data_IF_374087943090
#
_entry.id   IF_374087943090
#
_cell.length_a   1.000
_cell.length_b   1.000
_cell.length_c   1.000
_cell.angle_alpha   90.00
_cell.angle_beta   90.00
_cell.angle_gamma   90.00
#
_symmetry.space_group_name_H-M   'P 1'
#
loop_
_entity.id
_entity.type
_entity.pdbx_description
1 polymer ?
#
# COMPACT_ATOMS: atom_id res chain seq x y z
N UNK A 1 22.89 -13.25 -13.33
CA UNK A 1 24.04 -13.11 -12.55
C UNK A 1 23.61 -11.80 -11.44
N UNK A 2 23.76 -11.73 -10.23
CA UNK A 2 22.74 -10.89 -9.12
C UNK A 2 22.70 -9.38 -9.67
N UNK A 3 21.79 -9.18 -9.74
CA UNK A 3 21.25 -7.82 -9.92
C UNK A 3 21.98 -6.95 -8.41
N UNK A 4 22.65 -6.31 -8.92
CA UNK A 4 22.45 -4.70 -7.56
C UNK A 4 21.75 -4.01 -7.66
N UNK A 5 20.51 -4.69 -6.72
CA UNK A 5 19.32 -3.80 -7.04
C UNK A 5 19.58 -2.97 -5.69
N UNK A 6 19.89 -1.44 -6.03
CA UNK A 6 19.37 -0.46 -5.10
C UNK A 6 17.79 0.07 -4.93
N UNK A 7 17.30 -0.25 -3.57
CA UNK A 7 16.36 0.40 -3.02
C UNK A 7 16.56 1.79 -2.73
N UNK A 8 15.70 2.38 -3.07
CA UNK A 8 15.80 3.92 -1.89
C UNK A 8 14.62 3.91 -1.36
N UNK A 9 14.86 3.68 0.20
CA UNK A 9 13.87 3.91 1.37
C UNK A 9 13.25 5.29 1.52
N UNK A 10 11.73 5.37 1.06
CA UNK A 10 11.09 6.22 0.98
C UNK A 10 10.35 6.94 3.09
N UNK A 11 11.29 7.13 3.33
CA UNK A 11 11.59 7.71 5.24
C UNK A 11 10.94 9.13 5.68
N UNK A 12 10.42 9.55 4.27
CA UNK A 12 10.05 11.20 4.41
C UNK A 12 8.16 11.07 3.94
N UNK A 13 7.89 10.48 3.64
CA UNK A 13 6.37 10.41 2.92
C UNK A 13 5.55 10.66 4.22
N UNK A 14 4.34 11.89 3.95
CA UNK A 14 3.76 12.61 4.81
C UNK A 14 2.09 12.01 4.38
N UNK A 15 1.43 12.43 5.17
CA UNK A 15 -0.39 12.76 4.91
C UNK A 15 -0.28 13.91 4.06
N UNK A 16 -1.25 13.28 2.94
CA UNK A 16 -1.19 14.06 1.46
C UNK A 16 -0.23 14.03 0.69
N UNK A 17 0.52 13.72 0.82
CA UNK A 17 1.61 13.33 -0.27
C UNK A 17 1.10 12.98 -1.49
N UNK A 18 1.71 13.07 -2.74
CA UNK A 18 0.97 12.03 -3.91
C UNK A 18 2.39 11.50 -4.33
N UNK A 19 1.92 9.88 -4.50
CA UNK A 19 2.78 9.02 -4.94
C UNK A 19 2.77 8.01 -6.26
N UNK A 20 3.27 7.90 -6.90
CA UNK A 20 2.64 6.98 -8.66
C UNK A 20 3.13 5.72 -8.25
N UNK A 21 1.91 4.53 -7.90
CA UNK A 21 2.10 3.45 -7.99
C UNK A 21 1.85 2.67 -9.34
N UNK A 22 2.94 2.52 -9.99
CA UNK A 22 3.09 1.41 -11.09
C UNK A 22 2.50 -0.01 -11.68
N UNK A 23 1.82 -0.44 -12.28
CA UNK A 23 1.59 -2.21 -12.62
C UNK A 23 2.38 -2.19 -14.14
N UNK A 24 2.88 -3.42 -14.17
CA UNK A 24 3.12 -3.67 -15.49
C UNK A 24 1.72 -3.74 -16.25
N UNK A 25 1.46 -3.11 -17.37
CA UNK A 25 0.39 -3.14 -18.45
C UNK A 25 -0.54 -4.65 -18.71
N UNK A 26 0.23 -5.59 -18.64
CA UNK A 26 -0.33 -7.07 -19.06
C UNK A 26 -0.67 -7.33 -17.83
N UNK A 27 -0.70 -6.93 -16.44
CA UNK A 27 -1.19 -7.43 -15.24
C UNK A 27 -2.73 -7.08 -15.06
N UNK A 28 -4.07 -8.18 -14.49
CA UNK A 28 -5.22 -7.75 -14.78
C UNK A 28 -5.63 -7.00 -13.37
N UNK A 29 -4.83 -6.61 -12.46
CA UNK A 29 -5.01 -5.91 -11.36
C UNK A 29 -5.90 -4.37 -11.77
N UNK A 30 -6.99 -4.23 -11.37
CA UNK A 30 -7.62 -3.11 -11.52
C UNK A 30 -8.04 -2.46 -10.09
N UNK A 31 -7.66 -0.82 -10.21
CA UNK A 31 -8.01 -0.83 -8.83
C UNK A 31 -9.40 0.70 -9.24
N UNK A 32 -9.97 0.75 -8.51
CA UNK A 32 -11.29 1.58 -8.70
C UNK A 32 -10.41 3.07 -8.22
N UNK A 33 -11.08 3.99 -8.93
CA UNK A 33 -10.51 5.76 -8.64
C UNK A 33 -11.73 5.93 -7.89
N UNK A 34 -11.10 6.48 -6.03
CA UNK A 34 -11.87 7.42 -5.21
C UNK A 34 -12.13 6.35 -4.23
N UNK A 35 -11.67 4.95 -4.27
CA UNK A 35 -11.76 4.26 -3.17
C UNK A 35 -10.00 4.00 -2.70
N UNK A 36 -10.23 3.94 -1.15
CA UNK A 36 -9.39 3.47 -0.19
C UNK A 36 -8.87 2.21 -0.42
N UNK A 37 -7.45 2.39 -0.69
CA UNK A 37 -6.51 0.60 -0.56
C UNK A 37 -5.66 0.53 0.28
N UNK A 38 -5.41 -0.47 1.18
CA UNK A 38 -4.16 -0.99 1.94
C UNK A 38 -3.44 -1.91 1.21
N UNK A 39 -1.97 -0.92 1.23
CA UNK A 39 -0.92 -1.04 0.22
C UNK A 39 0.14 -1.19 1.22
N UNK A 40 1.09 -2.33 0.85
CA UNK A 40 2.34 -2.80 1.55
C UNK A 40 3.00 -3.35 0.31
N UNK A 41 4.39 -3.33 0.53
CA UNK A 41 5.24 -3.37 -0.01
C UNK A 41 7.01 -3.36 -0.06
N UNK A 42 7.51 -3.47 -0.92
CA UNK A 42 8.99 -3.37 -1.16
C UNK A 42 9.04 -1.69 -1.58
N UNK A 43 10.00 -0.87 -1.00
CA UNK A 43 9.89 0.33 -1.32
C UNK A 43 10.02 0.63 -3.05
N UNK A 44 10.45 2.12 -3.54
CA UNK A 44 11.01 2.25 -4.68
C UNK A 44 12.13 2.13 -5.33
N UNK A 45 12.35 1.67 -6.52
CA UNK A 45 13.34 1.81 -7.06
C UNK A 45 14.06 2.97 -8.45
N UNK A 46 12.90 3.87 -8.80
CA UNK A 46 12.70 5.27 -9.89
C UNK A 46 11.98 5.94 -9.14
N UNK A 47 12.09 7.20 -9.39
CA UNK A 47 11.51 8.87 -9.36
C UNK A 47 10.72 9.30 -10.39
N UNK A 48 9.77 10.13 -9.96
CA UNK A 48 8.75 10.69 -10.43
C UNK A 48 9.91 11.96 -11.10
N UNK A 49 8.98 12.86 -11.99
CA UNK A 49 9.29 14.08 -12.91
C UNK A 49 9.65 15.03 -11.91
N UNK A 50 9.47 14.80 -10.28
CA UNK A 50 9.74 15.41 -9.52
C UNK A 50 10.31 15.07 -8.21
N UNK A 51 10.97 13.88 -8.85
CA UNK A 51 12.03 13.34 -7.56
C UNK A 51 11.28 12.89 -6.44
N UNK A 52 10.25 12.33 -6.81
CA UNK A 52 9.50 11.61 -5.41
C UNK A 52 9.69 10.46 -5.66
N UNK A 53 10.18 9.36 -4.39
CA UNK A 53 9.84 8.02 -4.89
C UNK A 53 8.74 7.71 -5.50
N UNK A 54 8.75 6.21 -6.95
CA UNK A 54 7.50 5.29 -7.22
C UNK A 54 7.22 4.12 -7.05
N UNK A 55 6.26 3.63 -6.73
CA UNK A 55 6.64 2.37 -6.01
C UNK A 55 5.84 1.78 -7.65
N UNK A 56 6.24 0.06 -7.71
CA UNK A 56 5.65 -0.74 -8.30
C UNK A 56 4.99 -1.40 -7.54
N UNK A 57 3.85 -1.76 -8.24
CA UNK A 57 3.20 -3.22 -8.26
C UNK A 57 3.59 -4.35 -9.00
N UNK A 58 4.29 -5.36 -7.68
CA UNK A 58 4.67 -6.66 -8.62
C UNK A 58 4.33 -7.43 -7.46
N UNK A 59 4.88 -9.05 -7.62
CA UNK A 59 4.42 -10.50 -7.02
C UNK A 59 4.86 -10.35 -5.33
N UNK A 60 5.51 -9.10 -4.89
CA UNK A 60 5.92 -8.78 -3.13
C UNK A 60 4.99 -8.07 -3.06
N UNK A 61 4.07 -7.36 -3.69
CA UNK A 61 2.93 -6.21 -3.17
C UNK A 61 1.81 -7.04 -2.70
N UNK A 62 1.19 -6.66 -1.73
CA UNK A 62 -0.05 -6.47 -0.94
C UNK A 62 -0.37 -5.50 -1.11
N UNK A 63 -2.27 -5.64 -1.68
CA UNK A 63 -3.20 -4.83 -2.05
C UNK A 63 -4.54 -4.83 -1.91
N UNK A 64 -5.06 -4.57 -0.99
CA UNK A 64 -6.65 -4.68 -0.76
C UNK A 64 -7.93 -3.55 -0.28
N UNK A 65 -8.68 -3.71 -0.79
CA UNK A 65 -9.50 -2.42 -0.70
C UNK A 65 -9.78 -2.44 0.14
N UNK A 66 -10.07 -1.11 1.16
CA UNK A 66 -10.38 -1.13 2.32
C UNK A 66 -12.06 -0.55 2.26
N UNK A 67 -12.82 -1.60 2.92
CA UNK A 67 -14.27 -1.74 3.34
C UNK A 67 -15.08 -0.02 3.64
N UNK A 68 -15.86 0.34 2.75
CA UNK A 68 -16.32 1.64 3.29
C UNK A 68 -16.85 1.69 4.39
N UNK A 69 -17.57 2.70 4.76
CA UNK A 69 -17.66 3.04 6.45
C UNK A 69 -19.35 1.80 6.53
N UNK A 70 -20.20 2.25 5.52
CA UNK A 70 -21.07 1.71 5.02
C UNK A 70 -21.01 0.25 5.17
N UNK A 71 -20.64 -0.50 4.54
CA UNK A 71 -20.04 -2.13 4.72
C UNK A 71 -19.22 -2.33 5.95
N UNK A 72 -19.20 -1.30 7.00
CA UNK A 72 -17.88 -1.90 7.73
C UNK A 72 -19.55 -2.10 9.54
N UNK A 73 -20.66 -1.14 9.32
CA UNK A 73 -21.56 -1.37 9.49
C UNK A 73 -22.65 -2.43 9.38
N UNK A 74 -22.48 -3.33 8.26
CA UNK A 74 -23.45 -4.78 8.67
C UNK A 74 -22.71 -5.46 9.06
N UNK A 75 -23.34 -6.45 9.69
CA UNK A 75 -23.48 -7.54 11.07
C UNK A 75 -22.22 -8.18 10.36
N UNK A 76 -22.67 -8.51 9.47
CA UNK A 76 -21.61 -9.55 8.82
C UNK A 76 -19.90 -9.25 8.67
N UNK A 77 -19.73 -7.62 8.79
CA UNK A 77 -18.38 -7.13 8.65
C UNK A 77 -17.93 -6.52 10.03
N UNK A 78 -18.56 -6.29 10.65
CA UNK A 78 -17.88 -5.65 11.69
C UNK A 78 -16.66 -6.49 12.05
N UNK A 79 -16.77 -7.46 12.52
CA UNK A 79 -15.69 -8.10 13.31
C UNK A 79 -14.44 -8.35 11.92
N UNK A 80 -14.45 -8.23 10.71
CA UNK A 80 -13.61 -8.34 9.85
C UNK A 80 -12.91 -6.71 9.71
N UNK A 81 -14.06 -6.27 9.60
CA UNK A 81 -13.37 -4.47 9.81
C UNK A 81 -12.86 -4.11 10.63
N UNK A 82 -12.75 -4.24 11.98
CA UNK A 82 -12.22 -4.37 13.46
C UNK A 82 -10.77 -4.91 13.61
N UNK A 83 -10.55 -6.35 13.07
CA UNK A 83 -9.43 -6.53 12.84
C UNK A 83 -8.43 -5.99 11.89
N UNK A 84 -8.61 -5.43 10.59
CA UNK A 84 -8.44 -4.80 9.80
C UNK A 84 -7.34 -3.65 10.08
N UNK A 85 -8.52 -2.65 10.85
CA UNK A 85 -8.13 -1.32 11.62
C UNK A 85 -7.29 -1.83 12.85
N UNK A 86 -7.26 -2.44 13.60
CA UNK A 86 -6.61 -2.86 14.63
C UNK A 86 -5.05 -3.34 14.25
N UNK A 87 -4.92 -4.42 13.12
CA UNK A 87 -4.07 -4.37 12.78
C UNK A 87 -3.43 -3.39 12.24
N UNK A 88 -3.91 -2.50 11.33
CA UNK A 88 -3.21 -0.91 10.32
C UNK A 88 -3.25 -0.38 12.04
N UNK A 89 -3.67 0.00 12.94
CA UNK A 89 -3.08 0.60 14.48
C UNK A 89 -1.82 0.49 14.61
N UNK A 90 -2.17 -1.26 15.05
CA UNK A 90 -0.77 -1.77 15.78
C UNK A 90 0.31 -1.57 15.00
N UNK A 91 0.46 -1.96 13.31
CA UNK A 91 1.65 -1.64 12.05
C UNK A 91 2.19 -0.01 12.43
N UNK A 92 1.22 0.82 12.79
CA UNK A 92 1.26 2.31 12.94
C UNK A 92 1.92 2.51 13.92
N UNK A 93 1.49 1.94 14.95
CA UNK A 93 2.13 2.61 16.57
C UNK A 93 3.18 1.61 16.71
N UNK A 94 3.05 -0.07 16.85
CA UNK A 94 4.19 -0.70 17.07
C UNK A 94 5.35 -1.10 16.32
N UNK A 95 4.68 -0.56 15.16
CA UNK A 95 5.73 -1.30 13.53
C UNK A 95 5.87 -2.89 13.89
N UNK A 96 7.23 -3.54 13.45
CA UNK A 96 7.52 -4.76 13.54
C UNK A 96 8.20 -5.55 14.77
N UNK A 97 8.34 -6.20 15.23
CA UNK A 97 9.02 -7.06 16.44
C UNK A 97 10.55 -7.66 15.26
N UNK A 98 11.60 -6.96 16.09
CA UNK A 98 12.89 -7.65 15.38
C UNK A 98 13.58 -8.55 16.15
#
# INVERSE_FOLDING_TARGET
MRDNEIWYKDERVQVNDVRHFLKRNSCQLQLKKGEDYFIMGQDGRSTDGSGKIQYLFDAKSWIEEIPSADTCELRKYRSACKNLNDSMNDLLNLGCQV
#
